data_IF_657124246032
#
_entry.id   IF_657124246032
#
_cell.length_a   1.000
_cell.length_b   1.000
_cell.length_c   1.000
_cell.angle_alpha   90.00
_cell.angle_beta   90.00
_cell.angle_gamma   90.00
#
_symmetry.space_group_name_H-M   'P 1'
#
loop_
_entity.id
_entity.type
_entity.pdbx_description
1 polymer ?
#
# COMPACT_ATOMS: atom_id res chain seq x y z
N UNK A 1 6.80 9.99 -6.86
CA UNK A 1 5.87 9.28 -7.08
C UNK A 1 4.62 8.89 -7.70
N UNK A 2 4.55 7.65 -8.20
CA UNK A 2 2.82 7.11 -8.59
C UNK A 2 2.76 5.83 -8.09
N UNK A 3 1.13 5.63 -7.98
CA UNK A 3 0.76 4.63 -8.23
C UNK A 3 -0.38 4.27 -9.66
N UNK A 4 0.48 2.84 -10.55
CA UNK A 4 -0.44 2.94 -11.64
C UNK A 4 -0.95 1.52 -11.77
N UNK A 5 -1.66 1.29 -12.86
CA UNK A 5 -2.03 -0.52 -13.14
C UNK A 5 -0.73 -1.03 -13.58
N UNK A 6 -0.49 -2.03 -13.10
CA UNK A 6 0.92 -3.13 -13.80
C UNK A 6 0.86 -3.09 -14.92
N UNK A 7 -0.83 -3.66 -14.82
CA UNK A 7 -0.93 -4.54 -16.47
C UNK A 7 -1.32 -3.87 -17.44
N UNK A 8 -0.86 -2.04 -17.41
CA UNK A 8 -1.33 -1.36 -18.83
C UNK A 8 -0.43 -0.49 -18.90
N UNK A 9 0.80 -0.28 -17.23
CA UNK A 9 2.01 0.87 -17.38
C UNK A 9 2.84 -0.08 -16.82
N UNK A 10 4.22 0.84 -16.81
CA UNK A 10 5.46 0.13 -16.51
C UNK A 10 5.21 0.58 -14.64
N UNK A 11 6.44 -0.10 -14.12
CA UNK A 11 6.28 -0.13 -12.72
C UNK A 11 7.85 -0.32 -12.37
N UNK A 12 8.31 0.48 -11.04
CA UNK A 12 9.33 0.10 -10.58
C UNK A 12 9.29 -0.78 -9.41
N UNK A 13 8.25 -0.43 -8.73
CA UNK A 13 7.84 -1.67 -7.44
C UNK A 13 6.59 -2.06 -7.42
N UNK A 14 6.41 -3.41 -7.31
CA UNK A 14 5.05 -4.48 -7.23
C UNK A 14 4.74 -4.07 -6.18
N UNK A 15 3.85 -3.63 -5.57
CA UNK A 15 3.11 -3.46 -4.00
C UNK A 15 1.53 -4.06 -4.27
N UNK A 16 1.30 -4.96 -4.87
CA UNK A 16 0.35 -5.81 -4.63
C UNK A 16 0.81 -7.40 -4.03
N UNK A 17 -0.34 -8.12 -3.61
CA UNK A 17 0.24 -9.72 -3.08
C UNK A 17 0.47 -10.62 -3.60
N UNK A 18 1.17 -11.39 -3.76
CA UNK A 18 1.65 -12.55 -4.32
C UNK A 18 0.27 -13.43 -4.71
N UNK A 19 0.08 -13.62 -6.06
CA UNK A 19 -1.33 -14.50 -6.88
C UNK A 19 -0.85 -14.80 -7.96
N UNK A 20 -1.27 -15.57 -7.90
CA UNK A 20 -1.16 -16.97 -9.35
C UNK A 20 -1.19 -15.76 -10.56
N UNK A 21 -2.37 -14.61 -10.62
CA UNK A 21 -2.53 -13.70 -11.38
C UNK A 21 -1.71 -12.64 -11.67
N UNK A 22 -0.77 -12.57 -10.32
CA UNK A 22 0.33 -11.18 -10.61
C UNK A 22 1.36 -11.06 -11.38
N UNK A 23 2.55 -10.43 -11.29
CA UNK A 23 3.76 -9.90 -12.50
C UNK A 23 4.51 -11.23 -11.97
N UNK A 24 4.92 -12.61 -13.17
CA UNK A 24 5.71 -13.48 -13.04
C UNK A 24 7.03 -13.41 -12.30
N UNK A 25 7.35 -12.22 -12.52
CA UNK A 25 8.87 -11.55 -12.50
C UNK A 25 9.04 -11.38 -10.54
N UNK A 26 7.90 -11.25 -10.25
CA UNK A 26 8.01 -10.25 -8.54
C UNK A 26 7.88 -11.64 -7.68
N UNK A 27 8.80 -11.97 -7.03
CA UNK A 27 9.33 -13.08 -6.05
C UNK A 27 7.96 -12.50 -4.79
N UNK A 28 7.43 -13.61 -3.89
CA UNK A 28 6.88 -13.46 -2.99
C UNK A 28 7.56 -12.62 -1.74
N UNK A 29 8.81 -12.40 -1.47
CA UNK A 29 9.49 -11.53 -0.86
C UNK A 29 9.69 -9.72 -0.94
N UNK A 30 9.36 -9.69 -2.54
CA UNK A 30 8.70 -8.32 -3.09
C UNK A 30 7.92 -7.59 -2.54
N UNK A 31 6.99 -8.67 -2.22
CA UNK A 31 5.38 -8.53 -2.48
C UNK A 31 4.64 -7.99 -0.94
N UNK A 32 5.74 -7.61 0.17
CA UNK A 32 5.37 -7.15 1.68
C UNK A 32 4.66 -5.54 1.68
N UNK A 33 4.32 -5.28 0.88
CA UNK A 33 3.59 -3.93 0.30
C UNK A 33 2.06 -4.54 0.41
N UNK A 34 1.88 -5.49 -0.03
CA UNK A 34 0.50 -6.29 -0.27
C UNK A 34 -1.01 -5.32 0.80
N UNK A 35 -1.65 -5.15 0.37
CA UNK A 35 -2.75 -5.23 1.42
C UNK A 35 -3.07 -6.43 1.83
N UNK A 36 -3.35 -6.70 2.98
CA UNK A 36 -3.52 -8.43 3.94
C UNK A 36 -5.36 -8.23 3.91
N UNK A 37 -5.74 -7.13 3.61
CA UNK A 37 -7.25 -7.18 3.81
C UNK A 37 -7.93 -7.52 2.26
N UNK A 38 -8.35 -8.09 2.04
CA UNK A 38 -9.36 -9.08 0.58
C UNK A 38 -10.52 -8.50 0.33
N UNK A 39 -10.67 -7.79 -0.90
CA UNK A 39 -12.15 -7.32 -1.46
C UNK A 39 -12.70 -8.51 -1.74
N UNK A 40 -13.97 -8.96 -1.92
CA UNK A 40 -14.84 -9.88 -2.13
C UNK A 40 -15.66 -9.45 -3.63
N UNK A 41 -16.23 -8.18 -3.36
CA UNK A 41 -16.75 -7.05 -4.60
C UNK A 41 -15.54 -6.44 -5.05
N UNK A 42 -14.60 -6.42 -6.33
CA UNK A 42 -13.93 -5.59 -6.75
C UNK A 42 -15.07 -4.20 -7.37
N UNK A 43 -16.03 -4.34 -7.62
CA UNK A 43 -16.67 -3.48 -7.70
C UNK A 43 -17.79 -2.48 -6.58
N UNK A 44 -17.48 -2.92 -5.59
CA UNK A 44 -18.17 -1.95 -4.11
C UNK A 44 -17.48 -1.33 -3.61
N UNK A 45 -18.02 0.21 -4.11
CA UNK A 45 -16.77 1.13 -3.69
C UNK A 45 -16.96 1.24 -2.07
N UNK A 46 -18.18 0.87 -1.26
CA UNK A 46 -17.56 0.92 0.42
C UNK A 46 -17.06 -0.55 0.78
N UNK A 47 -16.83 -1.65 0.37
CA UNK A 47 -16.20 -2.49 0.57
C UNK A 47 -14.45 -2.19 0.12
N UNK A 48 -14.45 -1.51 -0.94
CA UNK A 48 -13.19 -0.91 -1.45
C UNK A 48 -12.73 0.07 0.24
N UNK A 49 -13.60 1.15 0.68
CA UNK A 49 -13.20 2.21 1.47
C UNK A 49 -12.84 1.46 2.83
N UNK A 50 -13.29 0.48 3.25
CA UNK A 50 -13.46 -0.44 4.32
C UNK A 50 -12.29 -0.94 4.21
N UNK A 51 -11.81 -1.49 2.98
CA UNK A 51 -10.26 -2.27 3.29
C UNK A 51 -9.23 -1.29 3.02
N UNK A 52 -9.29 -0.39 2.45
CA UNK A 52 -8.58 0.32 2.58
C UNK A 52 -8.20 1.33 3.51
N UNK A 53 -8.88 1.46 4.43
CA UNK A 53 -9.35 2.08 5.92
C UNK A 53 -8.54 1.00 7.14
N UNK A 54 -8.84 0.54 6.73
CA UNK A 54 -8.20 -1.20 7.50
C UNK A 54 -6.50 -1.74 6.84
N UNK A 55 -6.07 -1.36 5.70
CA UNK A 55 -5.06 -1.16 5.47
C UNK A 55 -4.29 0.02 6.14
N UNK A 56 -4.78 1.31 5.92
CA UNK A 56 -3.96 2.54 6.78
C UNK A 56 -4.15 2.02 8.11
N UNK A 57 -5.08 1.51 8.87
CA UNK A 57 -4.81 1.19 10.49
C UNK A 57 -4.00 0.07 10.36
N UNK A 58 -3.79 -0.97 9.70
CA UNK A 58 -2.67 -1.80 10.00
C UNK A 58 -1.34 -1.58 9.46
N UNK A 59 -1.01 -0.66 8.52
CA UNK A 59 -0.01 -0.25 8.16
C UNK A 59 0.71 0.60 9.18
N UNK A 60 0.06 1.82 9.83
CA UNK A 60 0.58 1.95 10.80
C UNK A 60 0.10 2.26 12.45
N UNK A 61 -0.08 0.77 12.65
CA UNK A 61 -0.04 -0.30 13.75
C UNK A 61 1.67 -0.13 14.41
N UNK A 62 2.09 -0.72 15.53
CA UNK A 62 3.36 -0.22 16.02
C UNK A 62 3.86 -2.04 15.02
N UNK A 63 3.62 -2.96 14.90
CA UNK A 63 3.93 -4.10 14.67
C UNK A 63 4.77 -3.57 13.09
N UNK A 64 4.13 -2.75 12.56
CA UNK A 64 4.43 -2.08 11.16
C UNK A 64 5.46 -1.29 10.99
N UNK A 65 5.47 -0.76 12.23
CA UNK A 65 7.02 0.21 12.34
C UNK A 65 7.97 0.11 10.89
N UNK A 66 8.79 -1.00 11.29
CA UNK A 66 9.69 -1.23 10.02
C UNK A 66 9.26 -1.16 8.67
N UNK A 67 7.78 -1.80 8.65
CA UNK A 67 7.51 -1.56 6.88
C UNK A 67 7.22 0.01 6.75
N UNK A 68 6.81 0.79 7.26
CA UNK A 68 6.77 2.12 7.18
C UNK A 68 8.23 2.86 7.03
N UNK A 69 9.48 2.52 8.17
CA UNK A 69 10.61 3.19 7.57
C UNK A 69 11.13 2.66 6.24
N UNK A 70 11.24 1.40 6.13
CA UNK A 70 11.20 0.90 4.80
C UNK A 70 10.88 1.90 3.57
N UNK A 71 9.38 2.09 3.18
CA UNK A 71 8.57 2.28 2.64
C UNK A 71 9.09 4.05 2.09
N UNK A 72 9.24 4.63 3.49
CA UNK A 72 9.75 5.97 3.40
C UNK A 72 11.26 5.84 2.95
N UNK A 73 11.77 4.84 3.13
CA UNK A 73 13.39 4.85 2.56
C UNK A 73 13.55 4.71 1.09
N UNK A 74 12.63 3.76 0.70
CA UNK A 74 12.49 2.72 -0.66
C UNK A 74 11.84 3.30 -1.68
N UNK A 75 10.63 4.02 -1.17
CA UNK A 75 9.75 4.06 -2.43
C UNK A 75 9.69 5.58 -2.88
N UNK A 76 10.18 6.98 -2.02
CA UNK A 76 10.56 7.86 -2.62
C UNK A 76 11.40 7.95 -3.91
N UNK A 77 10.62 8.77 -5.15
CA UNK A 77 10.84 8.95 -6.58
C UNK A 77 10.44 7.77 -7.05
N UNK A 78 10.05 6.43 -6.61
CA UNK A 78 9.49 4.89 -7.44
C UNK A 78 7.98 5.50 -8.49
N UNK A 79 8.07 4.49 -9.02
CA UNK A 79 6.22 4.21 -9.41
C UNK A 79 6.15 2.76 -9.08
N UNK A 80 5.04 2.96 -8.21
CA UNK A 80 4.13 2.02 -7.89
C UNK A 80 2.82 0.58 -8.58
N UNK A 81 3.59 -0.14 -9.25
CA UNK A 81 2.56 -1.23 -9.89
C UNK A 81 1.34 -1.87 -8.61
N UNK A 82 0.31 -1.41 -8.67
CA UNK A 82 -0.89 -1.78 -8.24
C UNK A 82 -2.21 -2.46 -9.35
N UNK A 83 -3.23 -3.37 -9.35
CA UNK A 83 -4.12 -3.97 -10.30
C UNK A 83 -5.15 -2.83 -10.21
N UNK A 84 -4.95 -2.36 -8.33
CA UNK A 84 -6.49 -1.69 -8.53
C UNK A 84 -6.98 -0.61 -8.66
N UNK A 85 -5.81 0.27 -9.42
CA UNK A 85 -5.57 1.60 -10.26
C UNK A 85 -6.80 1.26 -11.67
N UNK A 86 -7.23 2.09 -12.02
CA UNK A 86 -7.34 3.60 -11.31
C UNK A 86 -8.65 3.55 -10.16
N UNK A 87 -9.40 2.73 -9.37
CA UNK A 87 -9.83 3.01 -8.73
C UNK A 87 -9.34 3.07 -7.30
N UNK A 88 -9.69 3.48 -6.44
CA UNK A 88 -8.92 3.36 -4.94
C UNK A 88 -8.21 2.29 -4.48
N UNK A 89 -6.96 2.98 -4.11
CA UNK A 89 -5.78 1.87 -4.02
C UNK A 89 -4.94 2.06 -2.91
N UNK A 90 -4.59 1.12 -2.24
CA UNK A 90 -4.08 1.13 -0.49
C UNK A 90 -2.64 1.67 -1.07
N UNK A 91 -1.95 1.75 -2.70
CA UNK A 91 -0.85 2.06 -2.72
C UNK A 91 -1.27 3.61 -2.81
N UNK A 92 -2.52 4.45 -2.87
CA UNK A 92 -2.55 5.55 -2.20
C UNK A 92 -2.03 5.97 -0.75
N UNK A 93 -2.63 5.08 -0.24
CA UNK A 93 -2.12 5.27 1.83
C UNK A 93 -0.39 4.86 1.42
N UNK A 94 0.21 3.65 0.97
CA UNK A 94 1.68 3.84 0.70
C UNK A 94 2.50 5.16 0.65
N UNK A 95 1.90 6.19 -0.54
CA UNK A 95 2.43 7.13 -1.50
C UNK A 95 2.57 7.79 -0.81
N UNK A 96 1.41 7.91 0.25
CA UNK A 96 1.10 9.15 1.58
C UNK A 96 2.13 8.99 2.76
N UNK A 97 2.38 7.91 3.21
CA UNK A 97 3.29 7.26 3.75
C UNK A 97 4.61 8.01 4.32
N UNK A 98 4.59 7.22 2.65
CA UNK A 98 6.03 7.52 1.80
C UNK A 98 6.90 8.76 2.01
N UNK A 99 5.92 9.53 1.94
CA UNK A 99 6.06 11.24 1.36
C UNK A 99 6.02 11.99 2.52
N UNK A 100 5.51 11.31 3.59
CA UNK A 100 5.53 12.67 4.91
C UNK A 100 6.49 12.17 6.00
N UNK A 101 6.73 13.44 6.94
CA UNK A 101 7.56 13.04 8.01
C UNK A 101 7.15 11.99 9.30
N UNK A 102 8.15 11.72 9.87
CA UNK A 102 8.03 10.87 10.91
C UNK A 102 7.10 11.15 11.67
N UNK A 103 7.07 12.60 12.26
CA UNK A 103 6.59 13.27 13.09
C UNK A 103 4.91 13.26 12.41
N UNK A 104 4.65 13.58 11.23
CA UNK A 104 3.26 13.04 10.50
C UNK A 104 2.65 12.02 11.03
N UNK A 105 3.65 11.01 10.89
CA UNK A 105 3.31 9.78 10.89
C UNK A 105 2.95 9.53 12.32
N UNK A 106 4.02 9.69 13.34
CA UNK A 106 3.55 9.40 14.21
C UNK A 106 2.67 10.32 15.02
N UNK A 107 2.06 11.29 14.76
CA UNK A 107 0.53 12.21 14.93
C UNK A 107 -0.38 11.55 14.61
N UNK A 108 -0.78 10.92 13.45
CA UNK A 108 -2.05 9.95 13.13
C UNK A 108 -1.76 8.76 13.64
N UNK A 109 -0.58 8.22 14.19
CA UNK A 109 -1.03 7.32 15.38
C UNK A 109 -1.62 7.30 16.06
N UNK A 110 -1.24 8.37 17.18
CA UNK A 110 -1.77 8.91 18.26
C UNK A 110 -3.25 9.25 17.97
N UNK A 111 -3.76 10.01 16.81
CA UNK A 111 -5.12 10.31 16.42
C UNK A 111 -5.86 9.26 16.27
N UNK A 112 -5.49 8.17 15.58
CA UNK A 112 -6.06 6.49 15.39
C UNK A 112 -5.79 5.64 16.22
N UNK A 113 -5.29 6.28 17.04
CA UNK A 113 -5.21 5.29 18.83
C UNK A 113 -4.35 4.21 18.41
N UNK A 114 -3.30 3.99 17.40
CA UNK A 114 -2.74 2.85 16.83
C UNK A 114 -1.24 2.98 17.84
N UNK A 115 -1.27 3.75 18.88
CA UNK A 115 0.31 3.88 19.37
C UNK A 115 0.43 2.61 20.27
#
# INVERSE_FOLDING_TARGET
MSVVNWKTSPFEVYIGRHVPDGPSNVAPEACIYGNPFVLNDVDDPVERAQVIGAYEKWLLSPEQRGLVERAKRELPGKVLGCWCKPKNCHGDVLLRVAMESDETTEKKRVEMGVV
#
